data_IF_263968526266
#
_entry.id   IF_263968526266
#
_cell.length_a   1.000
_cell.length_b   1.000
_cell.length_c   1.000
_cell.angle_alpha   90.00
_cell.angle_beta   90.00
_cell.angle_gamma   90.00
#
_symmetry.space_group_name_H-M   'P 1'
#
loop_
_entity.id
_entity.type
_entity.pdbx_description
1 polymer ?
#
# COMPACT_ATOMS: atom_id res chain seq x y z
N UNK A 1 -18.37 -1.68 -41.70
CA UNK A 1 -16.93 -1.04 -40.71
C UNK A 1 -17.40 -0.81 -39.58
N UNK A 2 -17.26 -1.74 -38.72
CA UNK A 2 -17.54 -1.35 -37.34
C UNK A 2 -17.15 -2.32 -36.24
N UNK A 3 -15.83 -2.44 -36.47
CA UNK A 3 -15.36 -3.12 -35.52
C UNK A 3 -13.74 -2.58 -34.71
N UNK A 4 -13.56 -1.07 -35.25
CA UNK A 4 -12.37 -1.05 -34.31
C UNK A 4 -12.84 -0.44 -32.80
N UNK A 5 -13.82 0.43 -32.52
CA UNK A 5 -14.29 1.06 -30.91
C UNK A 5 -14.60 -0.06 -30.11
N UNK A 6 -14.99 -1.38 -30.44
CA UNK A 6 -15.17 -2.64 -29.79
C UNK A 6 -13.64 -3.26 -29.25
N UNK A 7 -13.29 -3.13 -29.85
CA UNK A 7 -11.63 -4.00 -29.47
C UNK A 7 -11.45 -2.84 -28.80
N UNK A 8 -10.83 -1.40 -28.72
CA UNK A 8 -10.49 -0.96 -28.30
C UNK A 8 -11.03 -0.80 -26.60
N UNK A 9 -12.25 -1.00 -26.49
CA UNK A 9 -12.70 -0.77 -25.38
C UNK A 9 -12.44 -2.68 -24.68
N UNK A 10 -12.26 -4.00 -25.43
CA UNK A 10 -11.61 -4.52 -24.61
C UNK A 10 -10.31 -4.86 -24.22
N UNK A 11 -9.31 -4.45 -25.08
CA UNK A 11 -7.78 -4.11 -25.01
C UNK A 11 -7.67 -2.99 -23.61
N UNK A 12 -8.30 -1.77 -23.22
CA UNK A 12 -8.75 -1.55 -22.28
C UNK A 12 -8.74 -1.47 -20.65
N UNK A 13 -9.86 -2.53 -20.54
CA UNK A 13 -10.08 -3.24 -19.76
C UNK A 13 -9.31 -4.95 -19.66
N UNK A 14 -8.56 -4.79 -20.01
CA UNK A 14 -8.05 -6.53 -20.23
C UNK A 14 -6.61 -6.47 -19.15
N UNK A 15 -6.83 -7.80 -18.02
CA UNK A 15 -5.98 -7.22 -16.84
C UNK A 15 -5.51 -8.91 -16.81
N UNK A 16 -4.49 -9.20 -15.97
CA UNK A 16 -3.96 -10.17 -15.55
C UNK A 16 -4.04 -10.44 -14.03
N UNK A 17 -5.04 -11.12 -13.68
CA UNK A 17 -5.12 -11.54 -12.07
C UNK A 17 -4.20 -12.47 -11.36
N UNK A 18 -3.61 -11.90 -10.15
CA UNK A 18 -2.65 -12.72 -9.62
C UNK A 18 -3.24 -12.83 -8.23
N UNK A 19 -2.61 -14.02 -7.73
CA UNK A 19 -2.17 -14.15 -6.20
C UNK A 19 -1.30 -14.76 -5.52
N UNK A 20 -0.63 -13.76 -4.60
CA UNK A 20 1.00 -14.41 -3.99
C UNK A 20 0.57 -15.49 -3.12
N UNK A 21 1.59 -16.81 -3.46
CA UNK A 21 0.89 -18.19 -3.08
C UNK A 21 2.28 -18.11 -1.78
N UNK A 22 2.13 -19.28 -1.18
CA UNK A 22 2.71 -19.53 0.36
C UNK A 22 4.15 -19.55 0.36
N UNK A 23 4.84 -19.93 -1.11
CA UNK A 23 6.31 -19.68 -1.49
C UNK A 23 6.99 -18.08 -2.09
N UNK A 24 6.28 -17.45 -1.80
CA UNK A 24 5.97 -15.69 -2.25
C UNK A 24 6.31 -15.69 -3.62
N UNK A 25 5.22 -16.44 -4.48
CA UNK A 25 5.51 -16.37 -6.00
C UNK A 25 3.85 -15.74 -6.11
N UNK A 26 4.05 -15.15 -7.00
CA UNK A 26 3.25 -14.63 -8.04
C UNK A 26 2.12 -15.71 -8.63
N UNK A 27 0.86 -16.50 -8.04
CA UNK A 27 0.28 -17.16 -9.67
C UNK A 27 -0.62 -16.37 -10.55
N UNK A 28 -0.52 -16.36 -11.65
CA UNK A 28 -1.42 -16.37 -12.52
C UNK A 28 -2.42 -17.18 -12.47
N UNK A 29 -3.56 -16.23 -11.76
CA UNK A 29 -5.07 -16.78 -12.04
C UNK A 29 -6.04 -16.39 -13.33
N UNK A 30 -5.31 -16.20 -14.41
CA UNK A 30 -6.23 -16.12 -15.35
C UNK A 30 -5.87 -14.43 -16.44
N UNK A 31 -6.61 -14.54 -17.08
CA UNK A 31 -6.41 -13.59 -17.91
C UNK A 31 -7.97 -13.21 -18.09
N UNK A 32 -8.57 -11.80 -17.85
CA UNK A 32 -10.11 -11.11 -18.22
C UNK A 32 -10.08 -10.31 -18.27
N UNK A 33 -11.53 -9.33 -18.29
CA UNK A 33 -11.73 -7.59 -18.92
C UNK A 33 -12.66 -7.65 -16.60
N UNK A 34 -11.42 -6.39 -16.39
CA UNK A 34 -11.89 -5.95 -15.29
C UNK A 34 -13.17 -4.94 -15.46
N UNK A 35 -14.30 -4.71 -14.59
CA UNK A 35 -14.69 -3.78 -14.74
C UNK A 35 -15.59 -3.23 -12.73
N UNK A 36 -15.50 -2.22 -12.52
CA UNK A 36 -16.61 -1.96 -11.18
C UNK A 36 -17.90 -1.46 -11.26
N UNK A 37 -18.24 -2.51 -10.35
CA UNK A 37 -19.65 -2.69 -10.62
C UNK A 37 -20.22 -1.73 -9.07
N UNK A 38 -21.29 -1.15 -9.05
CA UNK A 38 -22.06 -0.78 -7.68
C UNK A 38 -23.15 -1.54 -7.05
N UNK A 39 -23.11 -2.31 -6.48
CA UNK A 39 -23.92 -3.20 -5.59
C UNK A 39 -24.58 -2.43 -4.71
N UNK A 40 -25.64 -2.93 -4.26
CA UNK A 40 -26.49 -2.81 -2.87
C UNK A 40 -25.95 -1.60 -2.06
N UNK A 41 -26.36 -0.75 -1.24
CA UNK A 41 -25.94 -0.05 -0.17
C UNK A 41 -24.59 0.88 -0.67
N UNK A 42 -24.42 1.41 -1.97
CA UNK A 42 -23.49 1.95 -2.36
C UNK A 42 -22.00 1.32 -2.41
N UNK A 43 -21.93 0.21 -2.32
CA UNK A 43 -20.80 -0.32 -2.05
C UNK A 43 -20.12 -0.57 -3.51
N UNK A 44 -18.85 -0.45 -3.86
CA UNK A 44 -18.64 -0.75 -5.23
C UNK A 44 -17.17 -1.70 -5.38
N UNK A 45 -17.38 -2.58 -6.25
CA UNK A 45 -16.69 -3.87 -6.39
C UNK A 45 -16.04 -4.05 -7.30
N UNK A 46 -14.82 -5.01 -7.59
CA UNK A 46 -13.96 -4.77 -8.47
C UNK A 46 -14.32 -6.29 -8.97
N UNK A 47 -14.45 -6.33 -10.45
CA UNK A 47 -14.98 -7.67 -11.00
C UNK A 47 -14.49 -8.10 -11.73
N UNK A 48 -13.42 -9.25 -12.04
CA UNK A 48 -12.89 -9.46 -13.55
C UNK A 48 -13.54 -10.77 -13.68
N UNK A 49 -13.72 -10.90 -15.30
CA UNK A 49 -14.40 -12.26 -16.22
C UNK A 49 -13.73 -12.45 -16.83
N UNK A 50 -13.00 -13.92 -16.94
CA UNK A 50 -12.20 -14.55 -18.16
C UNK A 50 -12.67 -14.22 -18.91
N UNK A 51 -11.95 -14.20 -20.36
CA UNK A 51 -12.15 -14.03 -21.69
C UNK A 51 -12.57 -15.37 -22.52
N UNK A 52 -12.22 -16.74 -21.45
CA UNK A 52 -12.08 -18.08 -22.62
C UNK A 52 -13.33 -18.81 -21.92
N UNK A 53 -14.13 -18.28 -20.50
CA UNK A 53 -15.24 -19.02 -20.46
C UNK A 53 -16.40 -18.20 -19.65
N UNK A 54 -15.79 -16.61 -19.88
CA UNK A 54 -16.86 -16.14 -19.00
C UNK A 54 -17.04 -16.03 -17.59
N UNK A 55 -16.31 -16.87 -16.68
CA UNK A 55 -16.32 -16.90 -15.37
C UNK A 55 -15.77 -15.97 -14.51
N UNK A 56 -16.05 -15.82 -13.43
CA UNK A 56 -15.37 -14.33 -12.59
C UNK A 56 -13.95 -15.27 -12.40
N UNK A 57 -12.94 -14.28 -12.23
CA UNK A 57 -12.04 -14.65 -11.96
C UNK A 57 -11.46 -13.97 -10.49
N UNK A 58 -12.26 -12.54 -10.36
CA UNK A 58 -12.16 -11.90 -9.11
C UNK A 58 -13.87 -11.44 -9.13
N UNK A 59 -13.99 -11.03 -7.64
CA UNK A 59 -14.81 -10.06 -7.21
C UNK A 59 -14.58 -9.89 -5.98
N UNK A 60 -13.96 -8.98 -5.91
CA UNK A 60 -13.08 -7.66 -4.50
C UNK A 60 -14.01 -6.78 -4.58
N UNK A 61 -14.08 -6.33 -3.27
CA UNK A 61 -14.82 -5.34 -2.55
C UNK A 61 -14.23 -4.06 -2.41
N UNK A 62 -14.39 -3.06 -2.85
CA UNK A 62 -13.22 -1.66 -2.40
C UNK A 62 -13.58 -1.29 -1.40
N UNK A 63 -13.11 -1.71 -0.11
CA UNK A 63 -13.38 -1.12 1.65
C UNK A 63 -12.66 -0.10 1.46
N UNK A 64 -13.04 0.31 2.14
CA UNK A 64 -12.36 1.92 3.12
C UNK A 64 -10.60 1.60 3.79
N UNK A 65 -10.83 0.29 4.44
CA UNK A 65 -9.76 -0.11 5.09
C UNK A 65 -8.40 -0.65 4.67
N UNK A 66 -9.09 -1.25 3.09
CA UNK A 66 -8.26 -1.92 2.39
C UNK A 66 -6.58 -0.73 1.85
N UNK A 67 -5.68 -1.38 2.19
CA UNK A 67 -4.43 -0.45 1.54
C UNK A 67 -4.17 -0.98 0.05
N UNK A 68 -5.01 -0.32 -0.86
CA UNK A 68 -4.21 -0.54 -2.50
C UNK A 68 -3.31 0.51 -2.61
N UNK A 69 -2.50 -0.34 -3.97
CA UNK A 69 -1.24 0.32 -4.28
C UNK A 69 -1.19 0.21 -5.85
N UNK A 70 -1.18 1.36 -6.32
CA UNK A 70 -0.48 1.57 -7.81
C UNK A 70 0.80 1.22 -7.88
N UNK A 71 1.26 -0.11 -8.65
CA UNK A 71 2.45 0.20 -8.89
C UNK A 71 2.63 0.14 -10.22
N UNK A 72 3.84 0.78 -10.99
CA UNK A 72 3.93 0.79 -12.06
C UNK A 72 2.89 1.67 -13.02
N UNK A 73 3.02 2.02 -14.07
CA UNK A 73 1.77 2.42 -14.90
C UNK A 73 0.37 1.77 -15.01
N UNK A 74 1.12 0.65 -14.73
CA UNK A 74 -0.32 -0.83 -15.09
C UNK A 74 -0.41 -1.72 -13.99
N UNK A 75 -0.13 -1.71 -13.09
CA UNK A 75 -0.20 -2.87 -11.68
C UNK A 75 -1.07 -2.28 -10.73
N UNK A 76 -2.17 -2.54 -10.15
CA UNK A 76 -2.45 -2.52 -8.95
C UNK A 76 -2.64 -3.74 -8.04
N UNK A 77 -1.84 -3.32 -6.79
CA UNK A 77 -1.76 -4.34 -5.72
C UNK A 77 -2.38 -4.00 -4.37
N UNK A 78 -3.25 -5.26 -4.16
CA UNK A 78 -3.22 -4.96 -2.20
C UNK A 78 -3.90 -6.50 -1.46
N UNK A 79 -3.93 -6.26 -0.41
CA UNK A 79 -4.60 -7.26 0.13
C UNK A 79 -5.11 -7.58 0.56
N UNK A 80 -6.31 -8.65 0.55
CA UNK A 80 -7.77 -9.01 1.20
C UNK A 80 -7.69 -10.41 1.88
N UNK A 81 -8.12 -10.34 3.12
CA UNK A 81 -8.55 -11.22 3.57
C UNK A 81 -7.24 -12.07 3.85
N UNK A 82 -5.90 -11.80 4.22
CA UNK A 82 -4.70 -12.49 4.01
C UNK A 82 -4.33 -12.91 2.56
N UNK A 83 -4.85 -12.49 1.42
CA UNK A 83 -4.72 -12.44 0.67
C UNK A 83 -4.00 -11.73 0.07
N UNK A 84 -2.68 -11.45 -0.68
CA UNK A 84 -2.12 -10.48 -1.74
C UNK A 84 -2.88 -10.72 -3.03
N UNK A 85 -3.47 -9.85 -3.63
CA UNK A 85 -3.43 -9.35 -5.15
C UNK A 85 -3.43 -8.55 -6.13
N UNK A 86 -3.02 -8.87 -7.15
CA UNK A 86 -2.71 -7.68 -8.34
C UNK A 86 -3.35 -7.60 -9.63
N UNK A 87 -3.82 -6.66 -10.10
CA UNK A 87 -4.48 -6.76 -11.54
C UNK A 87 -2.89 -5.79 -12.37
N UNK A 88 -2.46 -6.76 -13.29
CA UNK A 88 -1.87 -6.21 -13.82
C UNK A 88 -2.46 -6.20 -15.48
N UNK A 89 -2.85 -5.03 -15.58
CA UNK A 89 -3.19 -4.14 -16.75
C UNK A 89 -2.52 -4.22 -18.29
N UNK A 90 -3.43 -4.33 -19.33
CA UNK A 90 -2.36 -4.52 -20.50
C UNK A 90 -2.28 -3.22 -21.06
N UNK A 91 -3.16 -2.22 -20.61
CA UNK A 91 -3.30 -0.79 -21.03
C UNK A 91 -3.10 0.14 -19.90
N UNK A 92 -2.50 0.89 -19.80
CA UNK A 92 -2.25 2.44 -18.74
C UNK A 92 -3.71 3.02 -18.54
N UNK A 93 -4.42 3.06 -19.46
CA UNK A 93 -5.43 4.24 -19.41
C UNK A 93 -7.05 3.52 -18.51
N UNK A 94 -7.03 1.92 -19.01
CA UNK A 94 -7.14 1.30 -17.72
C UNK A 94 -7.02 0.84 -16.44
N UNK A 95 -5.50 1.05 -16.30
CA UNK A 95 -5.45 0.67 -14.68
C UNK A 95 -5.85 2.54 -14.15
N UNK A 96 -5.47 3.66 -14.89
CA UNK A 96 -6.46 4.84 -14.60
C UNK A 96 -7.01 4.66 -13.70
N UNK A 97 -8.25 4.09 -14.69
CA UNK A 97 -10.10 4.57 -14.46
C UNK A 97 -9.85 4.10 -13.40
N UNK A 98 -9.54 2.49 -13.38
CA UNK A 98 -9.79 1.37 -11.77
C UNK A 98 -9.35 2.32 -10.58
N UNK A 99 -7.84 2.92 -10.89
CA UNK A 99 -7.28 3.71 -9.61
C UNK A 99 -7.99 4.77 -9.29
N UNK A 100 -8.79 5.70 -10.43
CA UNK A 100 -9.51 6.56 -9.98
C UNK A 100 -10.70 6.02 -9.08
N UNK A 101 -11.48 5.15 -9.72
CA UNK A 101 -12.17 4.37 -9.16
C UNK A 101 -12.08 4.09 -7.50
N UNK A 102 -11.17 3.66 -7.83
CA UNK A 102 -10.71 2.74 -5.99
C UNK A 102 -10.42 4.34 -4.63
N UNK A 103 -9.50 4.98 -5.85
CA UNK A 103 -9.40 6.84 -4.82
C UNK A 103 -10.77 7.29 -4.59
N UNK A 104 -11.54 7.37 -5.52
CA UNK A 104 -13.29 7.51 -5.62
C UNK A 104 -13.77 7.44 -3.76
N UNK A 105 -13.63 5.78 -4.01
CA UNK A 105 -14.08 5.06 -3.16
C UNK A 105 -13.43 5.27 -1.78
N UNK A 106 -12.34 5.47 -1.59
CA UNK A 106 -11.56 5.83 -0.48
C UNK A 106 -11.56 7.03 0.44
N UNK A 107 -12.23 8.03 -0.69
CA UNK A 107 -12.08 9.89 -0.57
C UNK A 107 -10.68 10.32 -0.45
N UNK A 108 -9.86 9.47 -1.14
CA UNK A 108 -8.12 9.77 -1.53
C UNK A 108 -8.03 10.53 -3.15
N UNK A 109 -6.99 11.52 -2.79
CA UNK A 109 -6.75 11.92 -3.69
C UNK A 109 -6.06 10.84 -5.10
N UNK A 110 -6.41 10.74 -6.34
CA UNK A 110 -5.98 9.60 -7.31
C UNK A 110 -4.40 10.34 -7.58
N UNK A 111 -4.07 11.38 -7.62
CA UNK A 111 -2.73 12.58 -7.80
C UNK A 111 -1.91 12.13 -6.26
N UNK A 112 -2.57 11.75 -4.99
CA UNK A 112 -1.97 11.12 -4.23
C UNK A 112 -1.01 9.30 -5.00
N UNK A 113 -0.15 9.41 -5.87
CA UNK A 113 0.49 8.84 -6.26
C UNK A 113 1.73 8.85 -4.42
N UNK A 114 1.03 7.40 -4.00
CA UNK A 114 2.04 7.35 -2.92
C UNK A 114 3.54 7.27 -3.59
N UNK A 115 4.52 8.42 -2.37
CA UNK A 115 5.52 8.85 -2.52
C UNK A 115 6.64 8.02 -2.88
N UNK A 116 6.30 6.89 -3.40
CA UNK A 116 6.82 5.41 -3.71
C UNK A 116 7.24 5.20 -5.21
N UNK A 117 6.77 5.97 -5.80
CA UNK A 117 6.60 5.90 -7.47
C UNK A 117 6.95 6.94 -8.37
N UNK A 118 7.58 7.92 -8.00
CA UNK A 118 8.69 8.45 -8.72
C UNK A 118 10.12 7.47 -9.62
N UNK A 119 9.63 6.46 -10.53
CA UNK A 119 10.92 5.94 -10.81
C UNK A 119 11.54 6.86 -11.75
N UNK A 120 12.02 7.72 -11.61
CA UNK A 120 13.60 8.40 -11.98
C UNK A 120 14.42 8.20 -10.76
N UNK A 121 15.64 8.32 -11.37
CA UNK A 121 16.75 8.49 -10.51
C UNK A 121 17.13 9.54 -9.75
N UNK A 122 16.40 10.12 -8.54
CA UNK A 122 16.30 10.91 -7.47
C UNK A 122 17.32 10.55 -6.23
N UNK A 123 18.27 10.68 -5.35
CA UNK A 123 19.32 10.63 -5.22
C UNK A 123 18.90 9.59 -3.79
N UNK A 124 19.62 8.82 -3.64
CA UNK A 124 19.35 7.86 -2.12
C UNK A 124 19.04 8.79 -1.14
N UNK A 125 17.61 9.23 -0.80
CA UNK A 125 17.31 9.72 0.31
C UNK A 125 17.04 8.55 1.41
N UNK A 126 18.40 8.54 2.25
CA UNK A 126 18.83 7.93 3.32
C UNK A 126 18.27 8.35 4.10
N UNK A 127 16.94 7.59 4.64
CA UNK A 127 15.63 7.26 5.33
C UNK A 127 16.47 7.87 7.30
N UNK A 128 16.56 9.15 6.99
CA UNK A 128 16.72 9.86 8.30
C UNK A 128 15.92 9.67 9.64
N UNK A 129 16.26 9.26 10.14
CA UNK A 129 15.38 9.15 11.08
C UNK A 129 15.65 10.43 12.23
N UNK A 130 14.65 11.11 12.98
CA UNK A 130 15.03 12.58 13.40
C UNK A 130 15.98 11.85 14.61
N UNK A 131 16.82 12.96 15.44
CA UNK A 131 17.35 12.41 16.59
C UNK A 131 16.46 11.99 17.64
N UNK A 132 16.63 10.62 18.16
CA UNK A 132 15.81 10.36 19.35
C UNK A 132 16.33 11.17 20.60
N UNK A 133 15.31 12.67 20.63
CA UNK A 133 15.36 13.44 21.90
C UNK A 133 14.16 13.65 22.42
N UNK A 134 14.05 13.62 23.66
CA UNK A 134 12.52 14.23 24.36
C UNK A 134 11.89 15.13 23.78
N UNK A 135 12.67 15.99 23.12
CA UNK A 135 11.80 17.26 22.17
C UNK A 135 11.45 16.88 20.60
N UNK A 136 11.70 15.44 20.15
CA UNK A 136 11.15 14.93 18.58
C UNK A 136 10.24 13.25 18.77
N UNK A 137 10.22 13.60 19.96
CA UNK A 137 9.03 11.56 20.21
C UNK A 137 7.97 12.10 19.38
N UNK A 138 7.31 13.19 19.43
CA UNK A 138 6.47 12.98 18.70
C UNK A 138 6.60 13.32 16.99
N UNK A 139 7.54 13.80 16.60
CA UNK A 139 7.65 13.54 14.92
C UNK A 139 8.78 12.06 14.32
N UNK A 140 9.14 11.50 15.48
CA UNK A 140 9.48 10.07 15.57
C UNK A 140 8.37 9.03 15.28
N UNK A 141 7.41 9.28 16.10
CA UNK A 141 6.21 8.56 16.23
C UNK A 141 5.22 9.16 14.83
N UNK A 142 5.04 9.98 14.27
CA UNK A 142 4.70 10.62 13.04
C UNK A 142 5.83 10.03 11.73
N UNK A 143 6.77 9.82 11.81
CA UNK A 143 8.03 9.42 11.30
C UNK A 143 7.55 8.03 10.60
N UNK A 144 7.27 7.27 11.82
CA UNK A 144 7.37 5.89 12.27
C UNK A 144 5.92 5.57 11.29
N UNK A 145 5.11 5.96 11.90
CA UNK A 145 3.96 6.21 11.43
C UNK A 145 3.49 6.06 9.94
N UNK A 146 4.16 7.42 9.24
CA UNK A 146 3.73 7.48 8.04
C UNK A 146 4.68 6.12 7.12
N UNK A 147 5.46 5.84 7.21
CA UNK A 147 6.70 4.64 6.84
C UNK A 147 5.81 3.47 6.96
N UNK A 148 5.26 3.31 8.67
CA UNK A 148 4.19 2.18 8.23
C UNK A 148 3.35 1.55 7.04
N UNK A 149 2.60 3.36 6.93
CA UNK A 149 1.36 3.13 6.17
C UNK A 149 1.52 3.31 4.71
N UNK A 150 3.37 3.89 4.29
CA UNK A 150 3.64 3.71 2.85
C UNK A 150 4.15 2.42 2.80
N UNK A 151 4.37 1.56 3.40
CA UNK A 151 5.11 0.21 3.64
C UNK A 151 6.48 -0.18 3.42
N UNK A 152 6.87 1.12 3.88
CA UNK A 152 8.61 1.30 3.46
C UNK A 152 9.51 0.50 4.76
N UNK A 153 8.53 -0.32 5.34
CA UNK A 153 9.37 -1.12 6.00
C UNK A 153 10.28 -1.71 6.41
N UNK A 154 11.55 -2.11 5.55
CA UNK A 154 12.55 -2.94 5.02
C UNK A 154 13.63 -1.43 4.99
N UNK A 155 13.15 -0.43 4.52
CA UNK A 155 14.19 0.89 4.55
C UNK A 155 14.07 1.13 5.74
N UNK A 156 12.70 1.61 6.70
CA UNK A 156 12.83 1.52 8.12
C UNK A 156 13.48 1.03 8.81
N UNK A 157 13.24 -0.59 8.85
CA UNK A 157 14.66 -1.68 9.42
C UNK A 157 15.68 -1.30 9.19
N UNK A 158 15.94 -1.03 8.17
CA UNK A 158 17.73 -0.79 8.19
C UNK A 158 17.88 0.93 8.40
N UNK A 159 17.58 1.76 8.72
CA UNK A 159 17.84 2.66 9.12
C UNK A 159 17.75 2.57 10.63
N UNK A 160 16.64 1.81 10.90
CA UNK A 160 16.37 1.59 12.69
C UNK A 160 17.84 0.73 13.04
N UNK A 161 18.20 -0.07 12.28
CA UNK A 161 19.44 -1.03 12.79
C UNK A 161 21.19 -0.21 12.35
N UNK A 162 21.09 0.61 11.19
CA UNK A 162 22.10 1.01 11.24
C UNK A 162 22.77 1.90 12.03
N UNK A 163 21.49 3.10 12.05
CA UNK A 163 21.71 3.86 13.36
C UNK A 163 21.50 4.26 14.65
N UNK A 164 21.44 2.32 15.28
CA UNK A 164 21.28 2.03 16.53
C UNK A 164 20.24 2.76 17.66
N UNK A 165 19.38 2.71 16.77
CA UNK A 165 18.58 3.87 17.14
C UNK A 165 17.85 3.29 18.52
N UNK A 166 17.43 1.95 18.92
CA UNK A 166 16.90 0.79 19.72
C UNK A 166 17.53 1.60 21.31
N UNK A 167 18.58 1.79 21.29
CA UNK A 167 19.51 1.85 22.46
C UNK A 167 18.98 3.14 22.65
N UNK A 168 19.34 4.47 21.88
CA UNK A 168 19.34 5.80 22.19
C UNK A 168 17.80 5.91 22.53
N UNK A 169 16.71 5.00 21.61
CA UNK A 169 15.29 5.51 22.10
C UNK A 169 15.08 4.68 23.52
N UNK A 170 15.81 3.90 24.71
CA UNK A 170 16.12 3.59 25.45
C UNK A 170 16.47 4.85 26.44
N UNK A 171 17.54 5.46 26.38
CA UNK A 171 18.16 6.51 26.90
C UNK A 171 16.94 7.94 27.28
N UNK A 172 16.34 7.98 26.19
CA UNK A 172 15.52 8.98 26.09
C UNK A 172 14.31 8.31 27.03
N UNK A 173 13.71 7.31 26.92
CA UNK A 173 12.90 6.63 27.28
C UNK A 173 13.20 6.99 29.32
N UNK A 174 14.45 6.38 29.74
CA UNK A 174 14.72 7.01 30.63
C UNK A 174 14.87 8.39 31.21
N UNK A 175 15.16 9.06 30.34
CA UNK A 175 15.22 10.64 30.78
C UNK A 175 13.75 11.22 30.84
N UNK A 176 12.69 10.50 29.94
CA UNK A 176 11.02 11.19 29.98
C UNK A 176 10.38 10.72 31.08
N UNK A 177 10.72 9.19 31.41
CA UNK A 177 10.68 8.69 32.63
C UNK A 177 10.75 9.24 34.31
N UNK A 178 12.25 9.98 34.10
CA UNK A 178 12.89 10.94 35.47
C UNK A 178 12.45 12.33 35.24
N UNK A 179 11.59 12.80 33.78
CA UNK A 179 10.76 14.02 34.23
C UNK A 179 9.35 13.80 34.73
N UNK A 180 8.50 12.59 34.84
CA UNK A 180 7.25 12.00 34.87
C UNK A 180 6.57 12.23 34.01
N UNK A 181 6.69 12.53 32.63
CA UNK A 181 5.90 12.75 31.27
C UNK A 181 4.88 12.11 31.15
N UNK A 182 3.96 11.92 31.44
CA UNK A 182 2.87 10.83 30.95
C UNK A 182 2.72 11.00 29.62
N UNK A 183 2.64 12.08 29.02
CA UNK A 183 2.42 12.06 27.36
C UNK A 183 3.67 11.33 26.27
N UNK A 184 4.85 12.05 26.93
CA UNK A 184 5.67 11.49 26.17
C UNK A 184 6.05 9.83 26.35
N UNK A 185 6.01 9.41 27.44
CA UNK A 185 6.04 8.17 27.93
C UNK A 185 4.87 7.36 26.99
N UNK A 186 3.33 7.64 26.63
CA UNK A 186 2.46 7.22 26.04
C UNK A 186 2.94 7.16 24.36
N UNK A 187 3.62 8.50 23.71
CA UNK A 187 4.38 8.20 22.49
C UNK A 187 5.19 7.29 22.68
N UNK A 188 6.24 7.57 23.32
CA UNK A 188 7.09 5.77 23.41
C UNK A 188 6.62 4.47 23.22
N UNK A 189 6.14 4.38 24.30
CA UNK A 189 5.47 3.21 24.00
C UNK A 189 4.41 2.96 22.44
N UNK A 190 3.79 4.16 21.47
CA UNK A 190 3.10 3.43 20.55
C UNK A 190 4.40 3.09 19.91
N UNK A 191 5.38 3.67 19.60
CA UNK A 191 6.70 3.64 18.86
C UNK A 191 7.20 2.59 18.99
N UNK A 192 7.65 2.35 20.75
CA UNK A 192 8.22 1.22 20.71
C UNK A 192 7.03 -0.41 20.03
N UNK A 193 5.95 -0.33 19.93
CA UNK A 193 4.62 -1.03 19.56
C UNK A 193 5.13 -0.87 18.27
N UNK A 194 5.19 0.13 17.56
CA UNK A 194 5.61 -0.05 15.61
C UNK A 194 6.33 -0.40 15.33
N UNK A 195 7.41 -0.38 16.10
CA UNK A 195 8.83 -0.94 15.95
C UNK A 195 9.01 -2.26 15.74
N UNK A 196 8.15 -3.07 16.95
CA UNK A 196 8.00 -4.36 17.11
C UNK A 196 6.82 -4.72 16.69
N UNK A 197 6.00 -4.71 15.76
CA UNK A 197 5.08 -4.76 14.73
C UNK A 197 6.06 -5.17 13.28
N UNK A 198 6.78 -4.25 13.45
CA UNK A 198 7.75 -3.99 11.74
C UNK A 198 8.79 -5.08 12.04
N UNK A 199 8.99 -5.73 13.00
CA UNK A 199 9.88 -6.62 13.45
C UNK A 199 9.30 -8.38 13.02
N UNK A 200 7.94 -8.28 13.46
CA UNK A 200 7.03 -9.61 13.45
C UNK A 200 6.53 -10.22 12.33
N UNK A 201 6.68 -9.03 11.33
CA UNK A 201 6.19 -9.31 10.06
C UNK A 201 6.92 -10.08 8.99
#
# INVERSE_FOLDING_TARGET
MQTAGENAVGTRRRVKVYQLNDDRQWDDRGTGHVTSQNGPDDVVSLLVRSEVDNNILLDSEIRQDTSYSKQQETLIVWSEDQNDLALSFQERQGCEEIWERICQVQGRDPDQTDPLQSSDEEPEDDLELPLPEVRNIEQIRDSIQNHCRMQRREKLSSAIKAQNYIPKLLEVFHSVEDLDDANSLRVLYEIFKSIWLLNQA
#
